data_IF_759864517692
#
_entry.id   IF_759864517692
#
_cell.length_a   1.000
_cell.length_b   1.000
_cell.length_c   1.000
_cell.angle_alpha   90.00
_cell.angle_beta   90.00
_cell.angle_gamma   90.00
#
_symmetry.space_group_name_H-M   'P 1'
#
loop_
_entity.id
_entity.type
_entity.pdbx_description
1 polymer ?
#
# COMPACT_ATOMS: atom_id res chain seq x y z
N UNK A 1 -8.66 -12.40 3.77
CA UNK A 1 -7.52 -12.02 3.96
C UNK A 1 -6.84 -11.36 2.83
N UNK A 2 -6.45 -9.69 3.04
CA UNK A 2 -5.96 -8.66 2.35
C UNK A 2 -4.64 -8.87 1.72
N UNK A 3 -3.95 -8.42 0.54
CA UNK A 3 -2.82 -8.62 0.67
C UNK A 3 -1.84 -7.45 0.12
N UNK A 4 -1.33 -6.97 0.43
CA UNK A 4 -0.24 -5.81 0.44
C UNK A 4 0.74 -5.94 -0.13
N UNK A 5 0.74 -5.52 -1.29
CA UNK A 5 2.61 -6.24 -1.89
C UNK A 5 3.05 -4.19 -2.10
N UNK A 6 4.62 -4.35 -1.55
CA UNK A 6 4.66 -2.93 -1.76
C UNK A 6 5.70 -2.79 -3.72
N UNK A 7 5.21 -1.92 -3.79
CA UNK A 7 5.93 -1.09 -5.20
C UNK A 7 6.89 -1.33 -5.30
N UNK A 8 7.65 -2.08 -5.94
CA UNK A 8 9.42 -2.40 -6.01
C UNK A 8 9.48 -1.07 -6.51
N UNK A 9 10.58 0.30 -5.74
CA UNK A 9 11.04 1.02 -6.77
C UNK A 9 12.17 0.83 -8.07
N UNK A 10 12.87 -0.30 -6.88
CA UNK A 10 14.23 -0.56 -7.96
C UNK A 10 14.14 -0.80 -9.32
N UNK A 11 12.78 -2.00 -9.70
CA UNK A 11 12.29 -2.55 -10.84
C UNK A 11 11.30 -1.51 -11.80
N UNK A 12 10.65 -0.33 -11.12
CA UNK A 12 9.87 0.25 -11.08
C UNK A 12 10.36 1.04 -12.83
N UNK A 13 9.29 1.22 -13.71
CA UNK A 13 10.02 1.84 -14.88
C UNK A 13 9.23 3.43 -15.31
N UNK A 14 8.10 3.21 -14.46
CA UNK A 14 7.01 4.07 -14.51
C UNK A 14 6.28 4.83 -13.30
N UNK A 15 5.97 5.80 -13.42
CA UNK A 15 5.51 7.06 -12.25
C UNK A 15 4.23 5.74 -11.63
N UNK A 16 4.52 6.17 -9.87
CA UNK A 16 3.66 5.41 -9.32
C UNK A 16 2.76 6.73 -8.46
N UNK A 17 1.41 6.34 -8.19
CA UNK A 17 0.44 7.39 -8.38
C UNK A 17 -0.78 6.62 -7.21
N UNK A 18 -0.39 7.51 -5.88
CA UNK A 18 -2.17 7.37 -4.81
C UNK A 18 -3.50 6.94 -5.56
N UNK A 19 -4.11 6.08 -5.75
CA UNK A 19 -5.24 6.30 -5.48
C UNK A 19 -6.17 6.77 -4.91
N UNK A 20 -6.16 7.37 -3.87
CA UNK A 20 -6.64 8.33 -2.98
C UNK A 20 -6.37 9.59 -2.82
N UNK A 21 -5.51 9.81 -3.07
CA UNK A 21 -4.65 11.69 -2.62
C UNK A 21 -3.98 11.90 -3.83
N UNK A 22 -3.59 10.97 -5.09
CA UNK A 22 -3.46 11.41 -6.44
C UNK A 22 -1.92 11.60 -6.15
N UNK A 23 -1.36 11.61 -5.57
CA UNK A 23 0.03 12.11 -5.27
C UNK A 23 0.67 11.19 -5.95
N UNK A 24 1.67 11.90 -6.97
CA UNK A 24 2.64 10.99 -8.09
C UNK A 24 3.60 11.48 -7.79
N UNK A 25 4.76 10.16 -7.92
CA UNK A 25 6.09 10.83 -8.67
C UNK A 25 6.82 9.50 -9.14
N UNK A 26 7.56 10.00 -10.28
CA UNK A 26 8.30 9.72 -10.76
C UNK A 26 9.21 8.35 -10.86
N UNK A 27 9.74 7.66 -11.37
CA UNK A 27 10.13 6.18 -10.82
C UNK A 27 11.83 6.35 -10.13
N UNK A 28 12.26 7.64 -10.27
CA UNK A 28 13.75 8.21 -10.14
C UNK A 28 13.19 8.71 -8.42
N UNK A 29 12.26 9.91 -8.89
CA UNK A 29 11.91 10.49 -7.13
C UNK A 29 11.28 9.43 -6.03
N UNK A 30 10.78 8.59 -6.89
CA UNK A 30 10.34 7.30 -5.71
C UNK A 30 11.72 6.37 -5.20
N UNK A 31 12.05 6.20 -5.85
CA UNK A 31 13.40 5.67 -5.47
C UNK A 31 14.12 6.58 -4.62
N UNK A 32 14.33 7.74 -4.54
CA UNK A 32 14.53 8.57 -3.50
C UNK A 32 14.00 8.47 -2.60
N UNK A 33 13.04 8.99 -2.50
CA UNK A 33 12.03 9.01 -1.23
C UNK A 33 12.06 7.74 -0.44
N UNK A 34 12.04 6.47 -0.98
CA UNK A 34 12.22 5.27 -0.55
C UNK A 34 13.27 5.10 0.26
N UNK A 35 13.89 4.82 -0.21
CA UNK A 35 15.21 4.75 -0.03
C UNK A 35 15.90 5.78 1.07
N UNK A 36 15.07 7.09 1.65
CA UNK A 36 14.88 7.82 2.43
C UNK A 36 14.17 7.36 3.22
N UNK A 37 13.36 6.40 3.81
CA UNK A 37 12.45 6.12 4.16
C UNK A 37 11.13 6.78 4.53
N UNK A 38 11.09 7.86 3.29
CA UNK A 38 10.09 8.87 3.68
C UNK A 38 8.44 8.46 3.12
N UNK A 39 8.52 7.65 2.06
CA UNK A 39 7.42 7.17 1.34
C UNK A 39 7.83 5.71 0.74
N UNK A 40 6.56 5.29 1.34
CA UNK A 40 6.37 3.60 0.55
C UNK A 40 4.80 3.92 0.22
N UNK A 41 5.06 2.79 -1.26
CA UNK A 41 3.78 2.88 -1.81
C UNK A 41 3.11 1.18 -2.14
N UNK A 42 2.38 0.96 -1.95
CA UNK A 42 1.57 -0.59 -1.70
C UNK A 42 0.53 -0.71 -2.72
N UNK A 43 0.68 -1.83 -3.30
CA UNK A 43 -0.30 -2.86 -4.21
C UNK A 43 -1.25 -3.54 -3.46
N UNK A 44 -2.69 -3.42 -3.35
CA UNK A 44 -3.62 -4.06 -2.66
C UNK A 44 -4.76 -4.28 -3.54
N UNK A 45 -5.02 -5.66 -3.55
CA UNK A 45 -6.26 -6.12 -4.15
C UNK A 45 -7.24 -6.45 -2.89
N UNK A 46 -8.46 -5.12 -3.45
CA UNK A 46 -9.71 -5.30 -2.26
C UNK A 46 -10.77 -6.27 -2.94
N UNK A 47 -11.44 -7.53 -2.10
CA UNK A 47 -12.34 -8.52 -2.81
C UNK A 47 -12.98 -8.30 -4.32
N UNK A 48 -13.48 -6.85 -3.62
CA UNK A 48 -14.75 -6.52 -4.82
C UNK A 48 -14.03 -5.27 -6.16
N UNK A 49 -12.91 -4.93 -6.36
CA UNK A 49 -12.23 -4.41 -6.70
C UNK A 49 -10.81 -4.56 -7.46
N UNK A 50 -10.27 -3.93 -8.89
CA UNK A 50 -9.14 -4.24 -9.24
C UNK A 50 -7.91 -3.82 -8.27
N UNK A 51 -6.66 -4.70 -8.80
CA UNK A 51 -5.46 -3.96 -7.74
C UNK A 51 -5.22 -2.69 -7.95
N UNK A 52 -4.94 -1.64 -6.78
CA UNK A 52 -5.05 -0.17 -6.68
C UNK A 52 -3.59 0.09 -5.99
N UNK A 53 -2.62 1.17 -6.61
CA UNK A 53 -1.83 1.40 -5.41
C UNK A 53 -2.32 2.98 -4.60
N UNK A 54 -2.07 2.54 -3.37
CA UNK A 54 -2.06 3.69 -2.34
C UNK A 54 -0.66 3.61 -2.02
N UNK A 55 -0.23 5.17 -1.15
CA UNK A 55 0.47 5.58 -0.14
C UNK A 55 0.40 4.68 0.90
N UNK A 56 1.58 5.05 1.80
CA UNK A 56 1.28 4.19 3.31
C UNK A 56 0.20 4.71 4.12
N UNK A 57 0.68 5.89 3.78
CA UNK A 57 -0.74 7.00 4.75
C UNK A 57 -2.19 6.13 3.79
N UNK A 58 -2.58 6.51 3.10
CA UNK A 58 -3.73 6.24 2.43
C UNK A 58 -4.34 4.45 2.63
N UNK A 59 -3.11 3.78 2.27
CA UNK A 59 -3.47 2.43 2.76
C UNK A 59 -4.40 2.24 3.48
N UNK A 60 -3.99 2.24 4.83
CA UNK A 60 -4.45 2.36 6.35
C UNK A 60 -6.20 2.85 6.94
N UNK A 61 -6.18 4.36 5.91
CA UNK A 61 -7.81 4.42 5.58
C UNK A 61 -8.38 4.50 4.46
N UNK A 62 -7.93 3.39 3.61
CA UNK A 62 -8.72 2.89 2.45
C UNK A 62 -8.66 1.17 2.98
N UNK A 63 -7.88 0.56 3.88
CA UNK A 63 -8.76 -0.31 4.67
C UNK A 63 -9.70 -0.64 5.85
N UNK A 64 -9.54 0.34 6.23
CA UNK A 64 -10.40 1.27 7.28
C UNK A 64 -11.59 0.96 6.60
N UNK A 65 -11.93 1.65 5.57
CA UNK A 65 -13.40 1.71 4.99
C UNK A 65 -13.29 0.45 4.33
N UNK A 66 -12.58 -0.17 3.65
CA UNK A 66 -12.90 -1.45 3.38
C UNK A 66 -13.60 -2.84 4.49
N UNK A 67 -13.19 -2.00 5.64
CA UNK A 67 -13.56 -3.41 6.90
C UNK A 67 -15.09 -2.97 7.19
N UNK A 68 -15.79 -2.10 6.63
CA UNK A 68 -17.39 -1.82 7.33
C UNK A 68 -17.44 -2.04 9.12
N UNK A 69 -18.51 -3.39 8.57
CA UNK A 69 -18.72 -3.58 10.34
C UNK A 69 -17.67 -4.55 11.17
N UNK A 70 -16.66 -5.18 10.12
CA UNK A 70 -15.71 -6.11 10.65
C UNK A 70 -14.95 -5.86 11.55
N UNK A 71 -15.09 -6.12 12.87
CA UNK A 71 -14.08 -6.11 13.96
C UNK A 71 -12.64 -5.69 13.63
N UNK A 72 -12.23 -7.03 13.30
CA UNK A 72 -10.52 -6.81 12.68
C UNK A 72 -10.16 -7.54 11.14
N UNK A 73 -9.33 -7.46 10.56
CA UNK A 73 -8.94 -7.71 9.61
C UNK A 73 -7.42 -7.76 9.35
N UNK A 74 -7.26 -8.97 8.98
CA UNK A 74 -5.81 -9.86 8.76
C UNK A 74 -5.08 -9.25 7.25
N UNK A 75 -3.89 -8.09 7.46
CA UNK A 75 -3.34 -7.66 6.11
C UNK A 75 -2.14 -8.16 5.85
N UNK A 76 -2.17 -9.34 5.10
CA UNK A 76 -0.21 -9.58 4.31
C UNK A 76 0.04 -8.67 3.70
N UNK A 77 1.46 -8.00 4.60
CA UNK A 77 2.27 -7.13 3.73
C UNK A 77 3.37 -8.11 3.22
N UNK A 78 3.81 -7.74 2.25
CA UNK A 78 4.61 -8.48 1.39
C UNK A 78 5.81 -7.39 1.27
N UNK A 79 6.88 -6.97 1.81
CA UNK A 79 7.90 -6.25 1.70
C UNK A 79 8.98 -6.40 0.74
N UNK A 80 10.28 -5.84 0.68
CA UNK A 80 11.08 -6.15 -0.20
C UNK A 80 12.02 -7.24 0.55
N UNK A 81 11.61 -7.61 1.75
CA UNK A 81 12.87 -8.24 2.34
C UNK A 81 12.00 -8.84 2.98
N UNK A 82 10.91 -8.80 3.83
CA UNK A 82 10.19 -9.48 5.11
C UNK A 82 8.57 -9.84 4.19
N UNK A 83 8.05 -10.88 4.76
CA UNK A 83 6.59 -11.38 4.51
C UNK A 83 6.15 -10.71 6.40
N UNK A 84 4.97 -9.97 6.46
CA UNK A 84 4.49 -9.44 7.87
C UNK A 84 2.89 -9.87 7.85
N UNK A 85 2.31 -10.27 8.56
CA UNK A 85 1.00 -10.08 8.90
C UNK A 85 0.59 -9.46 10.01
N UNK A 86 -0.41 -8.77 9.53
CA UNK A 86 -0.86 -7.02 10.66
C UNK A 86 -2.16 -7.10 10.57
N UNK A 87 -2.54 -6.82 12.02
CA UNK A 87 -4.31 -7.30 11.96
C UNK A 87 -4.74 -5.99 12.39
N UNK A 88 -5.57 -5.22 11.47
CA UNK A 88 -6.16 -3.95 11.83
C UNK A 88 -7.23 -4.14 12.83
N UNK A 89 -7.17 -3.84 13.86
CA UNK A 89 -8.80 -3.28 14.70
C UNK A 89 -9.65 -2.17 14.65
N UNK A 90 -10.70 -2.29 14.43
CA UNK A 90 -11.79 -1.30 14.43
C UNK A 90 -11.96 -0.60 15.51
N UNK A 91 -11.76 0.35 15.79
CA UNK A 91 -11.76 1.23 17.58
C UNK A 91 -13.02 1.92 17.48
#
# INVERSE_FOLDING_TARGET
>A
MLTAEIVDPFRRKTKVKCFSCDLSYSAKHYLILYESEKLAFFKIKFPEDRKRIYCHDCLYKSVLKSMGEIRNMDIKMITMEDELTITFYQK
#
